data_IF_233099168347
#
_entry.id   IF_233099168347
#
_cell.length_a   1.000
_cell.length_b   1.000
_cell.length_c   1.000
_cell.angle_alpha   90.00
_cell.angle_beta   90.00
_cell.angle_gamma   90.00
#
_symmetry.space_group_name_H-M   'P 1'
#
loop_
_entity.id
_entity.type
_entity.pdbx_description
1 polymer ?
#
# COMPACT_ATOMS: atom_id res chain seq x y z
N UNK A 1 4.95 -3.55 30.40
CA UNK A 1 5.30 -2.73 29.85
C UNK A 1 6.83 -1.96 30.10
N UNK A 2 7.64 -1.66 29.13
CA UNK A 2 9.11 -0.93 29.55
C UNK A 2 8.79 0.03 30.33
N UNK A 3 9.67 0.96 30.94
CA UNK A 3 8.97 1.71 31.76
C UNK A 3 9.31 3.22 30.99
N UNK A 4 10.16 3.25 30.22
CA UNK A 4 10.68 4.02 28.88
C UNK A 4 10.43 3.69 27.40
N UNK A 5 10.19 4.52 26.39
CA UNK A 5 10.31 3.89 25.34
C UNK A 5 10.81 5.62 24.40
N UNK A 6 11.45 5.57 23.01
CA UNK A 6 12.22 6.82 22.58
C UNK A 6 11.21 7.26 21.49
N UNK A 7 10.33 5.92 21.24
CA UNK A 7 9.16 6.69 20.09
C UNK A 7 7.94 5.71 20.50
N UNK A 8 6.99 6.29 20.63
CA UNK A 8 5.65 5.35 20.64
C UNK A 8 4.85 5.87 19.51
N UNK A 9 4.51 4.62 19.50
CA UNK A 9 3.33 4.62 17.64
C UNK A 9 1.65 4.18 18.33
N UNK A 10 0.80 5.05 18.21
CA UNK A 10 -0.52 4.76 18.98
C UNK A 10 -1.14 4.44 17.94
N UNK A 11 -1.54 2.57 17.82
CA UNK A 11 -2.27 2.11 16.41
C UNK A 11 -1.22 1.03 16.02
N UNK A 12 -2.47 -0.20 15.98
CA UNK A 12 -1.12 -1.41 15.39
C UNK A 12 -2.22 -1.82 14.01
N UNK A 13 -2.97 -0.78 13.58
CA UNK A 13 -3.38 -1.28 12.02
C UNK A 13 -1.93 -0.99 11.03
N UNK A 14 -2.31 -1.26 9.66
CA UNK A 14 -1.49 -0.98 8.60
C UNK A 14 -0.54 0.12 8.29
N UNK A 15 -1.28 1.28 8.95
CA UNK A 15 -0.25 2.47 8.82
C UNK A 15 0.52 2.33 10.20
N UNK A 16 0.46 1.97 11.42
CA UNK A 16 1.13 2.34 12.76
C UNK A 16 2.30 1.12 12.59
N UNK A 17 2.17 -0.07 12.17
CA UNK A 17 2.67 -1.52 11.64
C UNK A 17 4.13 -1.07 11.00
N UNK A 18 3.24 -0.01 9.23
CA UNK A 18 4.37 -0.13 8.71
C UNK A 18 5.28 1.11 9.01
N UNK A 19 4.87 2.25 9.48
CA UNK A 19 5.26 3.15 10.42
C UNK A 19 6.65 2.66 11.72
N UNK A 20 6.39 1.82 12.32
CA UNK A 20 7.48 1.07 13.18
C UNK A 20 7.99 0.27 12.19
N UNK A 21 8.21 -0.18 11.64
CA UNK A 21 8.72 -1.22 10.83
C UNK A 21 9.96 0.04 10.20
N UNK A 22 9.47 0.83 9.40
CA UNK A 22 10.48 1.99 8.56
C UNK A 22 11.10 2.56 9.23
N UNK A 23 10.69 3.12 10.61
CA UNK A 23 11.85 3.57 11.89
C UNK A 23 12.42 2.42 12.37
N UNK A 24 12.24 1.65 12.53
CA UNK A 24 13.10 0.56 12.83
C UNK A 24 14.86 0.80 12.57
N UNK A 25 14.30 0.03 10.98
CA UNK A 25 14.74 0.00 9.77
C UNK A 25 15.61 1.38 9.54
N UNK A 26 14.89 2.63 9.50
CA UNK A 26 15.83 3.77 9.58
C UNK A 26 16.35 4.18 10.71
N UNK A 27 16.29 3.62 11.90
CA UNK A 27 16.82 4.00 12.92
C UNK A 27 18.35 3.10 13.09
N UNK A 28 18.00 1.85 12.75
CA UNK A 28 19.07 0.77 13.02
C UNK A 28 20.06 1.04 11.64
N UNK A 29 19.82 1.47 10.41
CA UNK A 29 20.79 1.88 9.07
C UNK A 29 21.31 2.92 9.51
N UNK A 30 20.96 3.91 10.38
CA UNK A 30 21.38 5.36 10.96
C UNK A 30 22.59 5.19 12.06
N UNK A 31 22.39 4.11 12.75
CA UNK A 31 23.54 3.93 13.90
C UNK A 31 22.66 4.69 15.31
N UNK A 32 21.38 4.84 15.34
CA UNK A 32 21.10 6.23 15.79
C UNK A 32 20.11 5.00 16.76
N UNK A 33 19.40 3.64 16.90
CA UNK A 33 18.53 2.70 17.19
C UNK A 33 18.36 1.77 16.79
N UNK A 34 17.00 0.95 17.32
CA UNK A 34 16.79 -0.11 16.50
C UNK A 34 15.31 0.03 16.73
N UNK A 35 14.62 -1.27 16.22
CA UNK A 35 13.32 -1.70 17.28
C UNK A 35 12.99 -1.87 18.74
N UNK A 36 13.89 -1.83 19.12
CA UNK A 36 13.66 -1.86 20.78
C UNK A 36 13.26 -0.84 20.96
N UNK A 37 13.64 0.23 20.47
CA UNK A 37 13.77 2.04 20.63
C UNK A 37 12.04 2.61 20.54
N UNK A 38 11.07 1.25 19.75
CA UNK A 38 9.77 1.63 19.18
C UNK A 38 8.96 0.37 19.73
N UNK A 39 7.96 1.57 20.73
CA UNK A 39 7.06 1.00 21.09
C UNK A 39 5.71 1.43 20.26
N UNK A 40 4.69 0.32 19.95
CA UNK A 40 3.39 0.67 19.64
C UNK A 40 2.35 0.35 20.38
N UNK A 41 1.51 0.39 20.81
CA UNK A 41 0.31 0.62 21.75
C UNK A 41 -1.20 0.65 20.80
N UNK A 42 -1.88 -0.31 21.15
CA UNK A 42 -2.99 -0.24 20.55
C UNK A 42 -3.85 -0.87 21.95
N UNK A 43 -4.90 -0.56 21.32
CA UNK A 43 -6.71 -0.65 22.24
C UNK A 43 -7.26 -2.06 22.82
N UNK A 44 -6.85 -2.49 21.38
CA UNK A 44 -7.50 -3.65 21.01
C UNK A 44 -6.27 -4.78 20.47
N UNK A 45 -5.59 -4.95 19.71
CA UNK A 45 -4.96 -5.81 19.08
C UNK A 45 -4.21 -5.39 17.68
N UNK A 46 -3.85 -6.30 17.02
CA UNK A 46 -3.07 -5.91 15.80
C UNK A 46 -4.44 -6.38 14.71
N UNK A 47 -3.85 -5.25 13.67
CA UNK A 47 -4.96 -4.93 12.51
C UNK A 47 -6.83 -5.26 13.18
N UNK A 48 -7.00 -4.67 14.25
CA UNK A 48 -8.83 -5.14 14.92
C UNK A 48 -8.99 -4.62 14.08
N UNK A 49 -8.94 -3.13 13.70
CA UNK A 49 -9.81 -2.27 13.20
C UNK A 49 -9.53 -2.25 11.48
N UNK A 50 -9.86 -0.67 10.63
CA UNK A 50 -10.05 -1.26 9.53
C UNK A 50 -9.31 -2.15 8.53
N UNK A 51 -7.55 -2.58 9.34
CA UNK A 51 -7.19 -3.47 8.23
C UNK A 51 -7.39 -4.71 8.51
N UNK A 52 -7.77 -5.03 9.34
CA UNK A 52 -8.64 -6.30 9.83
C UNK A 52 -9.92 -7.03 9.54
N UNK A 53 -10.42 -5.95 8.72
CA UNK A 53 -11.49 -5.54 8.31
C UNK A 53 -11.48 -5.47 6.49
N UNK A 54 -10.64 -5.36 6.17
CA UNK A 54 -10.42 -4.49 4.14
C UNK A 54 -10.24 -5.55 3.98
N UNK A 55 -10.61 -5.71 2.44
CA UNK A 55 -10.88 -6.79 1.22
C UNK A 55 -9.32 -6.94 0.76
N UNK A 56 -8.11 -6.41 1.09
CA UNK A 56 -7.15 -6.52 1.05
C UNK A 56 -6.54 -6.34 -0.44
N UNK A 57 -7.04 -5.25 -1.33
CA UNK A 57 -7.01 -5.52 -2.92
C UNK A 57 -5.97 -4.15 -2.62
N UNK A 58 -5.44 -4.47 -3.58
CA UNK A 58 -3.93 -3.25 -3.62
C UNK A 58 -4.11 -3.21 -4.89
N UNK A 59 -3.93 -2.00 -5.48
CA UNK A 59 -4.00 -1.68 -7.28
C UNK A 59 -3.28 -0.15 -6.83
N UNK A 60 -2.66 0.11 -8.33
CA UNK A 60 -2.46 1.14 -8.93
C UNK A 60 -3.79 2.09 -9.89
N UNK A 61 -4.94 2.74 -9.63
CA UNK A 61 -5.81 3.10 -10.61
C UNK A 61 -6.19 3.94 -9.52
N UNK A 62 -5.54 5.47 -9.77
CA UNK A 62 -5.82 6.76 -9.32
C UNK A 62 -5.73 7.98 -10.15
N UNK A 63 -6.51 8.41 -10.12
CA UNK A 63 -6.33 10.04 -11.15
C UNK A 63 -5.16 10.98 -10.28
N UNK A 64 -4.86 11.14 -9.62
CA UNK A 64 -4.49 12.15 -8.93
C UNK A 64 -3.10 11.67 -9.02
N UNK A 65 -1.72 12.34 -9.64
CA UNK A 65 -0.35 11.94 -9.66
C UNK A 65 0.28 11.88 -8.41
N UNK A 66 -0.06 12.22 -7.35
CA UNK A 66 0.55 12.09 -5.95
C UNK A 66 -0.17 10.67 -5.55
N UNK A 67 -1.23 10.56 -6.11
CA UNK A 67 -1.85 8.83 -5.41
C UNK A 67 -1.49 8.10 -6.56
N UNK A 68 -1.48 8.45 -7.58
CA UNK A 68 -0.35 7.43 -8.35
C UNK A 68 0.99 7.02 -8.17
N UNK A 69 1.91 8.12 -8.46
CA UNK A 69 3.18 7.45 -7.67
C UNK A 69 3.52 6.95 -6.08
N UNK A 70 2.56 7.38 -5.19
CA UNK A 70 2.60 6.73 -4.24
C UNK A 70 2.17 5.37 -4.12
N UNK A 71 1.19 5.12 -4.80
CA UNK A 71 0.86 3.63 -5.20
C UNK A 71 2.02 2.48 -5.74
N UNK A 72 2.21 3.31 -6.86
CA UNK A 72 3.31 2.43 -7.75
C UNK A 72 4.00 2.54 -6.51
N UNK A 73 5.01 3.25 -5.80
CA UNK A 73 6.02 3.00 -4.69
C UNK A 73 5.46 1.56 -3.67
N UNK A 74 4.11 1.93 -3.21
CA UNK A 74 3.52 0.96 -2.45
C UNK A 74 3.51 -0.67 -2.89
N UNK A 75 3.11 -0.52 -4.05
CA UNK A 75 3.15 -2.50 -4.69
C UNK A 75 4.52 -2.50 -5.16
N UNK A 76 5.40 -1.55 -4.99
CA UNK A 76 6.90 -2.03 -5.54
C UNK A 76 7.11 -2.57 -4.09
N UNK A 77 6.71 -2.14 -2.70
CA UNK A 77 7.14 -2.33 -1.93
C UNK A 77 6.13 -4.03 -1.51
N UNK A 78 5.08 -4.21 -1.96
CA UNK A 78 4.56 -5.61 -1.37
C UNK A 78 5.35 -6.49 -2.72
N UNK A 79 5.61 -6.14 -4.05
CA UNK A 79 6.46 -7.41 -4.63
C UNK A 79 7.55 -7.48 -4.09
N UNK A 80 8.37 -6.75 -2.89
CA UNK A 80 9.95 -6.79 -2.79
C UNK A 80 10.04 -8.31 -2.33
N UNK A 81 8.93 -8.48 -1.40
CA UNK A 81 8.75 -9.85 -0.41
C UNK A 81 7.14 -10.26 -0.63
N UNK A 82 6.91 -11.11 -1.35
CA UNK A 82 5.39 -11.56 -1.30
C UNK A 82 4.98 -12.32 -0.71
N UNK A 83 6.19 -12.92 -0.44
CA UNK A 83 5.91 -14.30 0.69
C UNK A 83 5.54 -14.28 2.28
N UNK A 84 6.30 -12.77 2.78
CA UNK A 84 6.50 -12.16 4.07
C UNK A 84 5.15 -11.52 3.86
N UNK A 85 4.87 -10.87 3.15
CA UNK A 85 3.40 -9.89 2.81
C UNK A 85 2.25 -10.67 2.49
N UNK A 86 2.32 -12.00 2.61
CA UNK A 86 1.30 -13.30 2.17
C UNK A 86 0.42 -12.25 0.67
N UNK A 87 1.28 -11.47 -0.26
CA UNK A 87 0.74 -10.96 -1.28
C UNK A 87 0.96 -11.97 -2.45
N UNK A 88 -0.51 -11.92 -3.19
CA UNK A 88 -0.67 -12.55 -4.86
C UNK A 88 -0.84 -11.24 -5.61
N UNK A 89 -0.24 -11.53 -6.66
CA UNK A 89 -0.45 -11.02 -8.08
C UNK A 89 -1.54 -11.55 -8.87
N UNK A 90 -2.79 -11.06 -8.69
CA UNK A 90 -3.81 -11.95 -9.51
C UNK A 90 -4.31 -10.93 -10.41
N UNK A 91 -3.84 -9.58 -10.62
CA UNK A 91 -4.06 -8.43 -11.44
C UNK A 91 -5.28 -7.98 -10.97
N UNK A 92 -5.99 -6.63 -11.56
CA UNK A 92 -7.03 -6.10 -11.34
C UNK A 92 -7.46 -5.55 -12.74
N UNK A 93 -8.60 -5.92 -12.97
CA UNK A 93 -9.76 -5.24 -13.87
C UNK A 93 -10.77 -4.63 -13.74
N UNK A 94 -10.70 -3.24 -13.66
CA UNK A 94 -12.07 -2.38 -14.39
C UNK A 94 -12.59 -2.66 -15.25
N UNK A 95 -14.11 -3.14 -14.99
CA UNK A 95 -15.34 -2.72 -15.92
C UNK A 95 -15.88 -1.71 -16.06
N UNK A 96 -15.70 -0.84 -17.07
CA UNK A 96 -16.64 0.52 -16.67
C UNK A 96 -17.51 0.29 -17.95
N UNK A 97 -18.65 1.13 -17.73
CA UNK A 97 -19.69 1.92 -18.80
C UNK A 97 -18.94 2.68 -19.96
N UNK A 98 -19.32 2.62 -21.47
CA UNK A 98 -19.13 2.90 -21.98
C UNK A 98 -19.11 4.55 -22.04
N UNK A 99 -19.98 5.43 -21.40
CA UNK A 99 -19.79 6.73 -21.23
C UNK A 99 -18.71 7.31 -20.54
N UNK A 100 -17.99 6.28 -19.63
CA UNK A 100 -16.43 6.48 -18.71
C UNK A 100 -15.48 6.32 -19.87
N UNK A 101 -15.54 5.81 -21.17
CA UNK A 101 -14.33 5.25 -21.88
C UNK A 101 -13.52 6.41 -21.96
N UNK A 102 -13.47 7.65 -21.77
CA UNK A 102 -12.46 8.31 -21.99
C UNK A 102 -11.72 8.69 -20.55
N UNK A 103 -12.61 8.75 -19.42
CA UNK A 103 -11.93 8.74 -18.46
C UNK A 103 -10.73 7.65 -17.82
N UNK A 104 -11.41 6.24 -18.36
CA UNK A 104 -10.45 5.56 -18.29
C UNK A 104 -9.26 5.04 -19.66
N UNK A 105 -9.63 5.68 -20.62
CA UNK A 105 -8.60 5.77 -21.31
C UNK A 105 -7.12 6.62 -20.70
N UNK A 106 -7.83 8.09 -20.48
CA UNK A 106 -6.58 8.77 -19.37
C UNK A 106 -6.25 8.09 -18.54
N UNK A 107 -7.29 7.36 -17.54
CA UNK A 107 -6.16 6.23 -16.54
C UNK A 107 -4.91 5.56 -16.86
N UNK A 108 -5.20 5.21 -18.16
CA UNK A 108 -4.68 4.08 -19.02
C UNK A 108 -3.42 4.48 -19.62
N UNK A 109 -3.44 5.67 -20.10
CA UNK A 109 -2.52 6.51 -20.72
C UNK A 109 -1.09 7.08 -19.26
N UNK A 110 -2.02 7.28 -18.37
CA UNK A 110 -1.14 7.76 -17.41
C UNK A 110 -0.57 6.94 -16.39
N UNK A 111 -1.03 5.59 -16.48
CA UNK A 111 -0.59 4.33 -15.57
C UNK A 111 0.89 3.83 -16.91
N UNK A 112 0.95 3.89 -18.26
CA UNK A 112 1.59 3.83 -18.63
C UNK A 112 2.71 4.52 -18.44
N UNK A 113 2.37 5.82 -18.62
CA UNK A 113 3.42 6.73 -18.22
C UNK A 113 4.53 6.70 -17.42
N UNK A 114 4.00 6.40 -16.25
CA UNK A 114 4.62 6.18 -15.37
C UNK A 114 5.90 4.58 -15.00
N UNK A 115 5.18 3.96 -16.26
CA UNK A 115 5.65 2.18 -16.28
C UNK A 115 4.56 1.43 -15.56
N UNK A 116 4.04 1.33 -15.37
CA UNK A 116 3.30 0.73 -14.58
C UNK A 116 2.06 -0.58 -15.39
N UNK A 117 2.28 -1.48 -16.03
CA UNK A 117 2.12 -2.57 -17.00
C UNK A 117 0.70 -2.81 -16.77
N UNK A 118 -0.18 -2.32 -17.55
CA UNK A 118 -1.99 -2.51 -18.17
C UNK A 118 -2.19 -2.52 -19.11
N UNK A 119 -3.34 -2.97 -19.18
CA UNK A 119 -4.30 -3.15 -20.94
C UNK A 119 -5.30 -2.37 -21.02
N UNK A 120 -5.67 -1.65 -22.11
CA UNK A 120 -6.47 -1.39 -22.51
C UNK A 120 -7.61 -2.23 -23.11
N UNK A 121 -8.37 -2.56 -22.62
CA UNK A 121 -9.31 -4.26 -23.01
C UNK A 121 -10.55 -3.27 -23.99
N UNK A 122 -11.16 -3.69 -25.25
CA UNK A 122 -12.51 -2.93 -25.86
C UNK A 122 -13.20 -4.65 -25.71
N UNK A 123 -14.05 -4.52 -25.37
CA UNK A 123 -14.90 -5.70 -25.97
C UNK A 123 -15.62 -5.17 -27.06
N UNK A 124 -16.12 -6.08 -28.23
CA UNK A 124 -16.81 -6.21 -29.27
C UNK A 124 -18.18 -5.92 -28.31
N UNK A 125 -19.09 -4.88 -28.99
CA UNK A 125 -20.40 -5.05 -28.72
C UNK A 125 -21.57 -5.74 -29.83
N UNK A 126 -21.71 -7.11 -29.36
CA UNK A 126 -22.36 -8.32 -30.05
C UNK A 126 -23.75 -7.79 -30.04
#
# INVERSE_FOLDING_TARGET
MPAHAKYVIIGAGIHGLSTAWNLAEGLKASGKGSGEDVLILDKTGIASGASGIACGVIRNNYFQPAMRELMAHSVDVWDSDPKAFSYHQVGYMQVSAECMRENVGTIYEQQKAIGYETEFIEGETK
#
